data_IF_240790308296
#
_entry.id   IF_240790308296
#
_cell.length_a   1.000
_cell.length_b   1.000
_cell.length_c   1.000
_cell.angle_alpha   90.00
_cell.angle_beta   90.00
_cell.angle_gamma   90.00
#
_symmetry.space_group_name_H-M   'P 1'
#
loop_
_entity.id
_entity.type
_entity.pdbx_description
1 polymer ?
#
# COMPACT_ATOMS: atom_id res chain seq x y z
N UNK A 1 52.32 25.24 26.37
CA UNK A 1 52.06 23.74 26.97
C UNK A 1 50.30 23.19 25.92
N UNK A 2 50.46 22.51 25.10
CA UNK A 2 49.18 21.67 24.10
C UNK A 2 48.43 21.06 25.01
N UNK A 3 47.55 20.72 25.27
CA UNK A 3 46.93 19.47 25.84
C UNK A 3 45.86 18.91 25.03
N UNK A 4 46.24 17.30 24.53
CA UNK A 4 45.96 16.95 23.52
C UNK A 4 44.01 16.55 23.90
N UNK A 5 43.26 17.23 22.44
CA UNK A 5 42.05 17.13 22.18
C UNK A 5 41.69 15.55 21.58
N UNK A 6 42.68 14.35 21.44
CA UNK A 6 42.63 13.25 21.14
C UNK A 6 41.61 12.27 21.86
N UNK A 7 41.10 12.27 23.01
CA UNK A 7 40.30 11.13 24.53
C UNK A 7 39.20 11.12 24.48
N UNK A 8 38.40 11.36 23.14
CA UNK A 8 36.96 11.06 23.38
C UNK A 8 36.54 10.35 22.04
N UNK A 9 36.97 9.20 21.22
CA UNK A 9 36.37 8.56 20.41
C UNK A 9 36.44 6.90 20.97
N UNK A 10 36.19 7.14 21.74
CA UNK A 10 35.23 5.39 22.44
C UNK A 10 33.88 6.02 22.96
N UNK A 11 33.31 6.68 22.01
CA UNK A 11 32.01 6.70 22.23
C UNK A 11 31.32 5.62 21.40
N UNK A 12 30.59 4.52 21.94
CA UNK A 12 29.74 3.64 21.89
C UNK A 12 29.19 3.50 20.30
N UNK A 13 29.75 2.77 19.75
CA UNK A 13 29.02 2.53 18.17
C UNK A 13 26.84 2.49 18.34
N UNK A 14 26.54 3.79 17.89
CA UNK A 14 25.24 4.17 18.20
C UNK A 14 24.66 3.16 17.26
N UNK A 15 25.08 2.19 16.30
CA UNK A 15 24.21 1.23 15.60
C UNK A 15 23.92 -0.34 16.07
N UNK A 16 24.86 0.13 17.38
CA UNK A 16 24.76 -1.61 17.82
C UNK A 16 23.39 -2.54 18.73
N UNK A 17 22.44 -1.41 18.93
CA UNK A 17 21.47 -1.76 19.54
C UNK A 17 20.47 -1.88 18.03
N UNK A 18 20.28 -1.07 17.47
CA UNK A 18 19.79 -1.86 15.87
C UNK A 18 20.23 -2.69 15.38
N UNK A 19 21.59 -3.37 15.36
CA UNK A 19 21.80 -4.26 14.46
C UNK A 19 21.48 -5.95 15.03
N UNK A 20 21.61 -5.44 16.32
CA UNK A 20 20.85 -6.50 17.41
C UNK A 20 19.49 -6.46 17.53
N UNK A 21 18.43 -5.37 17.20
CA UNK A 21 17.42 -5.94 16.90
C UNK A 21 17.19 -6.77 15.22
N UNK A 22 17.80 -6.20 14.40
CA UNK A 22 17.51 -6.60 13.33
C UNK A 22 18.21 -8.21 13.06
N UNK A 23 19.42 -8.41 13.72
CA UNK A 23 19.80 -9.80 13.96
C UNK A 23 18.31 -10.59 14.62
N UNK A 24 17.74 -10.43 15.83
CA UNK A 24 16.31 -11.04 16.27
C UNK A 24 15.47 -11.39 15.18
N UNK A 25 14.82 -10.55 14.81
CA UNK A 25 13.84 -10.62 13.59
C UNK A 25 14.41 -11.85 12.47
N UNK A 26 15.63 -11.91 11.85
CA UNK A 26 16.00 -12.84 10.61
C UNK A 26 16.32 -14.55 11.12
N UNK A 27 15.96 -14.48 12.48
CA UNK A 27 16.23 -16.29 12.98
C UNK A 27 14.63 -16.43 13.31
N UNK A 28 13.50 -15.33 13.35
CA UNK A 28 12.50 -15.91 13.80
C UNK A 28 11.62 -16.06 12.73
N UNK A 29 11.73 -15.55 11.75
CA UNK A 29 11.46 -15.69 10.30
C UNK A 29 11.51 -17.15 9.48
N UNK A 30 12.96 -17.24 10.02
CA UNK A 30 13.97 -18.80 9.25
C UNK A 30 13.24 -19.88 9.86
N UNK A 31 12.88 -19.79 10.80
CA UNK A 31 12.16 -21.26 11.28
C UNK A 31 10.76 -21.26 11.41
N UNK A 32 9.87 -21.00 11.02
CA UNK A 32 8.67 -20.72 10.85
C UNK A 32 8.06 -20.67 9.41
N UNK A 33 9.05 -20.25 8.03
CA UNK A 33 8.82 -20.36 6.74
C UNK A 33 8.83 -21.61 5.75
N UNK A 34 8.99 -22.51 6.59
CA UNK A 34 9.59 -23.49 5.85
C UNK A 34 8.35 -25.08 6.00
N UNK A 35 7.27 -25.14 6.85
CA UNK A 35 6.47 -26.16 7.42
C UNK A 35 5.18 -26.22 6.97
N UNK A 36 4.63 -25.22 7.53
CA UNK A 36 2.91 -25.15 7.55
C UNK A 36 2.46 -23.94 6.38
N UNK A 37 2.51 -24.11 4.85
CA UNK A 37 1.87 -23.62 4.04
C UNK A 37 0.87 -24.87 3.77
N UNK A 38 -0.12 -24.78 4.25
CA UNK A 38 -1.09 -25.66 3.19
C UNK A 38 -0.80 -25.23 1.47
N UNK A 39 -0.89 -26.58 0.83
CA UNK A 39 -0.33 -26.52 -0.69
C UNK A 39 -1.93 -26.34 -0.92
N UNK A 40 -2.17 -24.94 -1.28
CA UNK A 40 -3.14 -23.98 -1.81
C UNK A 40 -2.87 -24.77 -3.30
N UNK A 41 -4.34 -25.52 -3.63
CA UNK A 41 -4.15 -25.95 -5.07
C UNK A 41 -4.03 -24.88 -6.18
N UNK A 42 -3.48 -25.52 -7.31
CA UNK A 42 -3.28 -24.21 -8.16
C UNK A 42 -4.49 -23.14 -8.78
N UNK A 43 -5.34 -24.03 -8.81
CA UNK A 43 -7.15 -23.58 -9.18
C UNK A 43 -6.98 -22.83 -7.76
N UNK A 44 -7.42 -23.15 -6.15
CA UNK A 44 -7.84 -22.10 -5.16
C UNK A 44 -7.05 -20.77 -5.53
N UNK A 45 -5.90 -20.86 -5.37
CA UNK A 45 -4.52 -19.46 -6.17
C UNK A 45 -5.37 -18.60 -6.76
N UNK A 46 -5.31 -18.81 -7.76
CA UNK A 46 -6.17 -18.52 -9.03
C UNK A 46 -7.41 -17.57 -8.63
N UNK A 47 -8.43 -18.56 -8.14
CA UNK A 47 -9.74 -17.71 -7.51
C UNK A 47 -9.34 -16.33 -6.25
N UNK A 48 -8.56 -16.85 -5.37
CA UNK A 48 -7.86 -15.83 -4.70
C UNK A 48 -7.63 -14.70 -4.79
N UNK A 49 -6.53 -14.93 -5.96
CA UNK A 49 -6.08 -13.64 -6.84
C UNK A 49 -7.32 -12.64 -7.80
N UNK A 50 -8.43 -13.44 -8.56
CA UNK A 50 -9.54 -12.85 -9.14
C UNK A 50 -10.07 -12.12 -7.83
N UNK A 51 -10.74 -12.58 -6.95
CA UNK A 51 -11.33 -11.82 -5.69
C UNK A 51 -10.35 -10.71 -5.24
N UNK A 52 -9.05 -10.88 -5.05
CA UNK A 52 -8.66 -9.88 -5.51
C UNK A 52 -8.33 -8.73 -5.45
N UNK A 53 -8.39 -9.14 -6.89
CA UNK A 53 -8.38 -8.04 -8.48
C UNK A 53 -9.58 -7.22 -8.06
N UNK A 54 -10.62 -8.18 -7.85
CA UNK A 54 -12.18 -7.31 -7.93
C UNK A 54 -12.20 -6.68 -6.92
N UNK A 55 -11.34 -7.08 -5.49
CA UNK A 55 -12.11 -5.58 -4.55
C UNK A 55 -10.98 -4.61 -4.75
N UNK A 56 -9.99 -5.19 -5.16
CA UNK A 56 -8.80 -3.78 -5.24
C UNK A 56 -9.62 -2.83 -7.05
N UNK A 57 -10.33 -3.82 -8.03
CA UNK A 57 -10.98 -2.76 -8.89
C UNK A 57 -12.19 -1.94 -8.30
N UNK A 58 -12.93 -2.56 -7.79
CA UNK A 58 -14.28 -1.88 -7.18
C UNK A 58 -14.05 -0.85 -6.12
N UNK A 59 -12.95 -0.70 -5.21
CA UNK A 59 -11.95 0.55 -4.53
C UNK A 59 -11.55 1.52 -5.40
N UNK A 60 -10.97 0.93 -6.26
CA UNK A 60 -9.71 1.86 -7.43
C UNK A 60 -11.40 2.59 -8.48
N UNK A 61 -12.34 2.37 -8.35
CA UNK A 61 -13.52 2.53 -8.97
C UNK A 61 -13.90 3.57 -8.10
N UNK A 62 -14.49 3.29 -6.75
CA UNK A 62 -14.68 4.19 -5.80
C UNK A 62 -13.75 5.57 -5.70
N UNK A 63 -12.55 5.31 -5.42
CA UNK A 63 -11.28 6.50 -5.92
C UNK A 63 -11.81 7.37 -7.19
N UNK A 64 -11.50 6.41 -8.15
CA UNK A 64 -11.79 7.64 -9.36
C UNK A 64 -12.79 8.60 -9.65
N UNK A 65 -14.06 7.85 -9.24
CA UNK A 65 -15.34 8.50 -9.13
C UNK A 65 -15.26 10.06 -7.88
N UNK A 66 -14.75 9.76 -6.68
CA UNK A 66 -13.90 10.89 -5.34
C UNK A 66 -13.09 12.07 -6.61
N UNK A 67 -11.89 11.12 -7.46
CA UNK A 67 -11.11 11.93 -7.94
C UNK A 67 -11.80 13.00 -9.45
N UNK A 68 -12.68 12.89 -9.71
CA UNK A 68 -13.51 13.16 -10.98
C UNK A 68 -14.51 14.26 -10.25
N UNK A 69 -15.11 13.91 -9.14
CA UNK A 69 -15.53 14.93 -8.15
C UNK A 69 -14.91 15.61 -7.60
N UNK A 70 -13.59 15.87 -7.52
CA UNK A 70 -12.39 16.75 -6.50
C UNK A 70 -12.19 17.79 -8.13
N UNK A 71 -11.57 17.00 -9.04
CA UNK A 71 -11.21 17.85 -10.30
C UNK A 71 -12.17 18.40 -10.84
N UNK A 72 -13.80 18.26 -10.80
CA UNK A 72 -15.10 19.26 -11.22
C UNK A 72 -15.07 20.32 -10.56
N UNK A 73 -14.62 19.75 -8.70
CA UNK A 73 -14.84 20.86 -8.40
C UNK A 73 -14.27 22.14 -8.71
N UNK A 74 -13.11 21.75 -8.59
CA UNK A 74 -11.45 22.06 -8.84
C UNK A 74 -11.79 23.77 -10.45
N UNK A 75 -12.70 22.63 -11.23
CA UNK A 75 -12.75 23.28 -12.56
C UNK A 75 -14.17 24.42 -12.39
N UNK A 76 -15.17 23.67 -11.87
CA UNK A 76 -16.60 24.59 -11.21
C UNK A 76 -16.59 26.06 -10.35
N UNK A 77 -15.22 26.15 -9.21
CA UNK A 77 -15.35 26.71 -9.02
C UNK A 77 -14.32 27.95 -9.10
N UNK A 78 -13.53 27.80 -10.40
CA UNK A 78 -12.78 27.95 -11.21
C UNK A 78 -11.29 28.61 -10.17
N UNK A 79 -10.60 27.76 -9.31
CA UNK A 79 -9.55 27.54 -8.88
C UNK A 79 -8.70 27.87 -9.29
N UNK A 80 -8.06 29.26 -9.59
CA UNK A 80 -6.73 29.22 -10.72
C UNK A 80 -7.04 29.55 -11.57
N UNK A 81 -8.67 30.10 -11.84
CA UNK A 81 -8.50 30.44 -13.40
C UNK A 81 -8.68 29.58 -14.40
N UNK A 82 -8.91 28.17 -14.00
CA UNK A 82 -8.76 27.16 -14.97
C UNK A 82 -10.18 26.34 -15.60
N UNK A 83 -11.50 26.90 -15.66
CA UNK A 83 -12.53 27.11 -16.06
C UNK A 83 -12.62 28.51 -16.90
N UNK A 84 -11.92 29.58 -16.77
CA UNK A 84 -11.64 30.91 -17.56
C UNK A 84 -10.42 29.98 -18.56
N UNK A 85 -9.10 29.25 -18.72
CA UNK A 85 -8.67 28.41 -19.25
C UNK A 85 -9.11 27.56 -20.11
N UNK A 86 -10.04 26.72 -19.49
CA UNK A 86 -11.09 25.65 -20.32
C UNK A 86 -12.16 26.61 -21.45
N UNK A 87 -12.73 27.54 -20.91
CA UNK A 87 -13.60 28.39 -21.88
C UNK A 87 -12.67 28.95 -23.11
N UNK A 88 -11.49 29.44 -23.09
CA UNK A 88 -10.73 29.96 -23.99
C UNK A 88 -10.45 29.17 -25.11
N UNK A 89 -9.92 27.69 -24.10
CA UNK A 89 -9.34 26.83 -24.96
C UNK A 89 -10.15 26.64 -26.28
N UNK A 90 -9.25 26.41 -27.47
CA UNK A 90 -9.92 25.89 -29.14
C UNK A 90 -10.35 24.51 -28.55
N UNK A 91 -9.41 23.38 -28.04
CA UNK A 91 -10.26 22.62 -27.73
C UNK A 91 -10.05 22.33 -26.29
N UNK A 92 -11.26 21.96 -25.59
CA UNK A 92 -11.44 22.05 -24.10
C UNK A 92 -11.22 20.96 -24.10
N UNK A 93 -11.14 19.65 -24.45
CA UNK A 93 -10.91 18.34 -23.96
C UNK A 93 -9.87 18.17 -23.80
N UNK A 94 -8.84 18.70 -24.42
CA UNK A 94 -7.26 18.44 -23.95
C UNK A 94 -6.92 18.88 -22.17
N UNK A 95 -7.65 19.90 -21.98
CA UNK A 95 -6.96 20.72 -20.34
C UNK A 95 -8.26 20.06 -19.57
N UNK A 96 -9.14 19.69 -20.14
CA UNK A 96 -10.01 18.58 -19.17
C UNK A 96 -9.86 17.24 -18.80
N UNK A 97 -8.92 16.59 -19.84
CA UNK A 97 -8.23 15.54 -19.82
C UNK A 97 -6.85 15.67 -18.80
N UNK A 98 -6.12 16.44 -18.88
CA UNK A 98 -4.85 16.86 -18.12
C UNK A 98 -5.07 16.98 -16.77
N UNK A 99 -6.98 18.01 -16.34
CA UNK A 99 -6.96 17.98 -14.59
C UNK A 99 -7.53 16.36 -14.75
N UNK A 100 -8.75 15.77 -15.17
CA UNK A 100 -9.55 14.88 -14.66
C UNK A 100 -8.62 13.38 -14.34
N UNK A 101 -7.90 13.25 -15.34
CA UNK A 101 -7.04 11.58 -15.40
C UNK A 101 -5.91 11.93 -14.48
N UNK A 102 -5.25 12.99 -13.78
CA UNK A 102 -4.47 12.40 -13.10
C UNK A 102 -5.33 12.37 -11.86
N UNK A 103 -6.05 13.32 -11.33
CA UNK A 103 -7.03 13.28 -10.22
C UNK A 103 -7.59 12.17 -10.21
N UNK A 104 -8.45 11.33 -11.02
CA UNK A 104 -9.09 9.75 -11.07
C UNK A 104 -7.95 9.19 -10.53
N UNK A 105 -7.09 9.07 -11.59
CA UNK A 105 -5.57 7.93 -11.32
C UNK A 105 -5.18 8.01 -10.16
N UNK A 106 -4.95 9.04 -9.31
CA UNK A 106 -4.24 9.03 -8.35
C UNK A 106 -5.16 8.71 -6.55
N UNK A 107 -6.65 9.17 -6.83
CA UNK A 107 -7.69 8.61 -6.29
C UNK A 107 -7.90 7.03 -6.26
N UNK A 108 -7.99 6.81 -7.14
CA UNK A 108 -8.06 5.16 -7.66
C UNK A 108 -7.28 4.60 -6.82
N UNK A 109 -5.89 4.46 -7.17
CA UNK A 109 -4.59 3.99 -6.40
C UNK A 109 -4.31 4.04 -5.32
N UNK A 110 -5.04 5.45 -4.59
CA UNK A 110 -5.03 5.12 -3.18
C UNK A 110 -6.01 4.47 -2.38
N UNK A 111 -7.28 4.46 -3.04
CA UNK A 111 -8.41 3.45 -2.63
C UNK A 111 -8.33 1.68 -2.71
N UNK A 112 -7.43 1.79 -3.79
CA UNK A 112 -6.99 0.16 -4.41
C UNK A 112 -6.07 0.07 -3.29
N UNK A 113 -5.04 0.92 -3.15
CA UNK A 113 -3.67 0.48 -1.98
C UNK A 113 -4.02 0.18 -0.44
N UNK A 114 -5.44 1.27 -0.31
CA UNK A 114 -6.25 0.91 1.08
C UNK A 114 -7.09 -0.04 1.47
N UNK A 115 -7.16 -0.77 -0.04
CA UNK A 115 -8.20 -1.77 -0.04
C UNK A 115 -7.11 -3.40 0.21
N UNK A 116 -6.12 -3.05 -0.51
CA UNK A 116 -5.22 -4.18 -0.15
C UNK A 116 -4.41 -4.14 1.68
N UNK A 117 -4.14 -3.13 1.54
CA UNK A 117 -3.90 -2.95 3.00
C UNK A 117 -4.81 -3.28 4.34
N UNK A 118 -6.47 -3.63 3.65
CA UNK A 118 -7.18 -3.95 4.63
C UNK A 118 -7.28 -5.09 4.05
N UNK A 119 -7.10 -5.55 3.31
CA UNK A 119 -7.58 -7.62 3.36
C UNK A 119 -6.75 -7.85 4.88
N UNK A 120 -7.67 -8.67 5.06
CA UNK A 120 -7.22 -9.53 6.63
C UNK A 120 -6.48 -10.88 5.69
N UNK A 121 -5.25 -10.53 5.68
CA UNK A 121 -4.22 -11.70 5.96
C UNK A 121 -4.24 -12.88 6.45
N UNK A 122 -4.50 -12.56 7.78
CA UNK A 122 -4.45 -13.58 9.22
C UNK A 122 -5.52 -14.55 8.98
N UNK A 123 -6.34 -14.53 8.72
CA UNK A 123 -7.71 -15.38 9.07
C UNK A 123 -7.52 -16.76 7.93
N UNK A 124 -7.44 -17.14 6.88
CA UNK A 124 -7.23 -17.88 5.81
C UNK A 124 -6.34 -19.22 6.53
N UNK A 125 -5.72 -19.21 7.31
CA UNK A 125 -4.75 -20.64 8.26
C UNK A 125 -5.05 -20.86 9.37
N UNK A 126 -5.96 -20.08 9.99
CA UNK A 126 -6.38 -20.96 11.73
C UNK A 126 -7.65 -21.66 11.80
N UNK A 127 -8.66 -21.58 11.03
CA UNK A 127 -9.62 -22.46 11.50
C UNK A 127 -9.55 -24.11 10.80
N UNK A 128 -8.51 -24.77 10.40
CA UNK A 128 -8.26 -25.89 10.03
C UNK A 128 -7.54 -26.44 11.38
N UNK A 129 -7.13 -26.29 12.50
CA UNK A 129 -6.39 -26.61 13.28
C UNK A 129 -6.77 -26.97 14.51
N UNK A 130 -8.38 -27.19 14.49
CA UNK A 130 -9.42 -27.29 15.72
C UNK A 130 -10.09 -28.67 15.31
N UNK A 131 -10.05 -29.04 14.23
CA UNK A 131 -10.74 -30.53 14.05
C UNK A 131 -10.18 -31.59 13.87
N UNK A 132 -8.80 -32.04 14.42
CA UNK A 132 -7.71 -33.40 14.61
C UNK A 132 -7.62 -33.33 15.58
N UNK A 133 -8.49 -33.09 17.20
CA UNK A 133 -7.93 -33.24 18.24
C UNK A 133 -8.88 -33.76 19.28
N UNK A 134 -9.91 -34.88 18.82
CA UNK A 134 -10.72 -35.16 19.52
C UNK A 134 -11.03 -37.13 18.92
N UNK A 135 -9.99 -37.44 18.61
CA UNK A 135 -9.65 -38.99 18.60
C UNK A 135 -8.73 -39.66 18.89
N UNK A 136 -8.32 -40.33 19.69
CA UNK A 136 -7.54 -40.74 20.33
C UNK A 136 -7.43 -40.84 21.70
#
# INVERSE_FOLDING_TARGET
>A
MLVPIVEMARLTDPLKPIKRWAGRQRKRDFILLNSRKPRMSPEAARRDHQDMLRLMALNALGGALIGIFVGASLLLLDIGGLLGLLRRASNPVLPLMLVMVPFASLFAAAAAASAILTLPYKRKFRDDDDGDRDEG
#
